data_IF_521848513636
#
_entry.id   IF_521848513636
#
_cell.length_a   1.000
_cell.length_b   1.000
_cell.length_c   1.000
_cell.angle_alpha   90.00
_cell.angle_beta   90.00
_cell.angle_gamma   90.00
#
_symmetry.space_group_name_H-M   'P 1'
#
loop_
_entity.id
_entity.type
_entity.pdbx_description
1 polymer ?
#
# COMPACT_ATOMS: atom_id res chain seq x y z
N UNK A 1 -23.94 12.28 -16.63
CA UNK A 1 -23.67 11.85 -14.97
C UNK A 1 -24.92 12.67 -14.35
N UNK A 2 -25.61 12.62 -13.12
CA UNK A 2 -27.16 13.40 -12.80
C UNK A 2 -26.09 14.54 -11.77
N UNK A 3 -26.92 15.47 -11.15
CA UNK A 3 -26.85 16.68 -10.51
C UNK A 3 -26.52 16.58 -9.09
N UNK A 4 -27.46 15.33 -8.40
CA UNK A 4 -26.80 14.16 -7.24
C UNK A 4 -25.54 14.34 -7.47
N UNK A 5 -25.47 13.06 -8.42
CA UNK A 5 -23.54 12.23 -8.40
C UNK A 5 -22.97 13.30 -8.23
N UNK A 6 -22.54 14.24 -9.25
CA UNK A 6 -21.89 15.48 -9.57
C UNK A 6 -21.68 16.13 -8.02
N UNK A 7 -22.65 16.64 -7.11
CA UNK A 7 -22.74 16.69 -5.82
C UNK A 7 -21.90 16.09 -4.62
N UNK A 8 -22.49 15.14 -4.87
CA UNK A 8 -21.23 13.72 -3.95
C UNK A 8 -19.76 13.56 -4.68
N UNK A 9 -19.62 13.22 -5.82
CA UNK A 9 -18.10 13.26 -6.04
C UNK A 9 -17.18 13.72 -6.60
N UNK A 10 -17.61 15.15 -6.93
CA UNK A 10 -16.98 16.09 -7.11
C UNK A 10 -16.41 16.79 -6.13
N UNK A 11 -14.94 17.68 -6.33
CA UNK A 11 -14.23 18.28 -5.57
C UNK A 11 -13.62 17.44 -4.04
N UNK A 12 -13.35 16.28 -4.36
CA UNK A 12 -12.98 15.75 -3.17
C UNK A 12 -11.29 15.36 -3.34
N UNK A 13 -10.63 15.97 -4.07
CA UNK A 13 -9.20 15.98 -3.84
C UNK A 13 -8.42 16.43 -2.49
N UNK A 14 -9.35 17.39 -1.99
CA UNK A 14 -9.02 17.89 -0.71
C UNK A 14 -9.20 16.32 0.48
N UNK A 15 -9.93 15.96 0.25
CA UNK A 15 -10.52 14.39 1.22
C UNK A 15 -9.51 13.48 0.74
N UNK A 16 -9.09 12.94 -0.62
CA UNK A 16 -7.90 12.17 -0.69
C UNK A 16 -7.36 12.59 -0.46
N UNK A 17 -6.06 14.08 -0.09
CA UNK A 17 -4.88 14.21 0.29
C UNK A 17 -5.08 13.40 1.89
N UNK A 18 -6.30 14.56 2.25
CA UNK A 18 -6.59 14.01 3.75
C UNK A 18 -6.16 12.11 3.67
N UNK A 19 -6.94 11.87 3.59
CA UNK A 19 -6.97 10.06 3.53
C UNK A 19 -5.30 9.53 3.36
N UNK A 20 -4.29 10.44 2.60
CA UNK A 20 -3.44 9.75 2.20
C UNK A 20 -2.54 10.10 3.16
N UNK A 21 -2.91 10.91 4.07
CA UNK A 21 -1.91 11.95 5.27
C UNK A 21 -2.35 10.58 6.40
N UNK A 22 -3.46 10.26 6.43
CA UNK A 22 -3.98 9.67 7.80
C UNK A 22 -3.52 8.56 7.84
N UNK A 23 -3.42 7.52 6.32
CA UNK A 23 -2.29 6.44 6.45
C UNK A 23 -1.01 6.81 6.68
N UNK A 24 -0.15 7.76 6.50
CA UNK A 24 1.15 8.30 6.72
C UNK A 24 1.24 8.18 8.41
N UNK A 25 0.67 8.93 8.84
CA UNK A 25 0.11 9.51 10.63
C UNK A 25 -0.28 8.07 11.33
N UNK A 26 -0.66 7.18 10.26
CA UNK A 26 -1.72 5.75 11.17
C UNK A 26 -0.47 5.11 11.75
N UNK A 27 0.26 4.64 10.38
CA UNK A 27 1.92 3.81 10.44
C UNK A 27 2.99 4.58 11.59
N UNK A 28 3.00 5.88 11.26
CA UNK A 28 3.99 6.44 12.19
C UNK A 28 3.85 6.12 13.99
N UNK A 29 2.67 6.62 14.15
CA UNK A 29 2.41 6.51 15.19
C UNK A 29 1.71 5.02 16.23
N UNK A 30 1.14 4.12 14.96
CA UNK A 30 0.65 3.10 15.83
C UNK A 30 1.73 2.08 15.88
N UNK A 31 1.36 1.21 17.34
CA UNK A 31 2.41 0.24 17.24
C UNK A 31 2.16 -1.06 17.03
N UNK A 32 0.60 -1.01 16.59
CA UNK A 32 0.37 -2.41 15.55
C UNK A 32 -0.68 -1.58 14.52
N UNK A 33 -0.85 -2.61 13.51
CA UNK A 33 -1.68 -2.46 12.83
C UNK A 33 -2.39 -3.81 12.01
N UNK A 34 -4.12 -3.17 11.58
CA UNK A 34 -4.82 -4.92 11.05
C UNK A 34 -4.49 -4.46 9.26
N UNK A 35 -4.76 -5.79 8.69
CA UNK A 35 -4.90 -4.92 7.04
C UNK A 35 -5.64 -6.32 6.66
N UNK A 36 -6.84 -6.08 5.68
CA UNK A 36 -7.90 -6.83 5.13
C UNK A 36 -8.12 -6.30 3.76
N UNK A 37 -8.11 -8.02 3.15
CA UNK A 37 -8.52 -7.52 1.02
C UNK A 37 -9.80 -8.39 1.15
N UNK A 38 -10.90 -7.15 0.79
CA UNK A 38 -11.77 -7.49 0.29
C UNK A 38 -11.83 -7.66 -1.38
N UNK A 39 -12.67 -7.94 -1.95
CA UNK A 39 -12.82 -8.51 -3.61
C UNK A 39 -14.12 -8.19 -3.74
N UNK A 40 -14.12 -7.45 -4.92
CA UNK A 40 -15.56 -7.16 -5.47
C UNK A 40 -15.73 -7.20 -7.20
N UNK A 41 -16.58 -7.44 -8.04
CA UNK A 41 -16.60 -7.74 -8.91
C UNK A 41 -17.54 -6.63 -9.86
N UNK A 42 -16.83 -5.51 -11.15
CA UNK A 42 -17.28 -4.58 -11.57
C UNK A 42 -17.42 -5.15 -12.70
N UNK A 43 -18.80 -5.22 -13.50
CA UNK A 43 -18.13 -5.45 -15.24
C UNK A 43 -17.96 -6.66 -15.25
N UNK A 44 -17.60 -7.65 -14.74
CA UNK A 44 -16.71 -9.01 -14.95
C UNK A 44 -15.82 -8.53 -14.79
N UNK A 45 -15.02 -7.59 -14.38
CA UNK A 45 -13.54 -7.37 -13.83
C UNK A 45 -13.90 -7.68 -12.09
N UNK A 46 -12.31 -8.47 -11.63
CA UNK A 46 -12.29 -8.35 -10.35
C UNK A 46 -11.62 -6.95 -9.58
N UNK A 47 -12.25 -6.29 -9.06
CA UNK A 47 -11.27 -5.07 -8.18
C UNK A 47 -11.17 -5.59 -6.17
N UNK A 48 -9.86 -5.02 -5.85
CA UNK A 48 -9.83 -5.48 -4.60
C UNK A 48 -9.38 -4.30 -3.91
N UNK A 49 -10.24 -4.01 -2.84
CA UNK A 49 -10.09 -2.97 -1.89
C UNK A 49 -8.82 -3.67 -0.63
N UNK A 50 -8.19 -3.07 -0.56
CA UNK A 50 -7.25 -3.23 0.65
C UNK A 50 -7.66 -2.51 1.81
N UNK A 51 -8.00 -2.73 3.24
CA UNK A 51 -7.89 -1.89 4.21
C UNK A 51 -7.25 -1.70 5.15
N UNK A 52 -6.43 -1.18 5.86
CA UNK A 52 -5.35 -0.92 6.84
C UNK A 52 -5.88 0.44 8.19
N UNK A 53 -5.82 -0.42 8.97
CA UNK A 53 -6.07 0.46 10.54
C UNK A 53 -5.72 -0.30 11.65
N UNK A 54 -6.59 0.42 12.97
CA UNK A 54 -6.59 0.09 14.17
C UNK A 54 -8.09 0.52 15.14
N UNK A 55 -7.77 0.30 15.83
CA UNK A 55 -8.72 0.46 17.18
C UNK A 55 -9.04 2.11 16.47
N UNK A 56 -8.31 3.44 16.12
CA UNK A 56 -8.13 4.75 15.78
C UNK A 56 -8.61 5.10 14.23
N UNK A 57 -7.66 3.96 14.15
CA UNK A 57 -8.34 4.85 12.07
C UNK A 57 -8.62 3.46 11.14
N UNK A 58 -9.50 4.05 10.27
CA UNK A 58 -9.56 2.83 8.98
C UNK A 58 -8.82 3.72 7.77
N UNK A 59 -8.16 3.20 7.11
CA UNK A 59 -7.88 3.70 5.71
C UNK A 59 -7.96 2.77 4.49
N UNK A 60 -8.47 2.76 3.31
CA UNK A 60 -9.10 1.90 2.06
C UNK A 60 -8.64 2.24 0.99
N UNK A 61 -7.80 1.85 -0.09
CA UNK A 61 -7.51 1.79 -1.50
C UNK A 61 -7.81 0.63 -2.02
N UNK A 62 -8.50 1.04 -3.09
CA UNK A 62 -8.73 0.21 -4.54
C UNK A 62 -7.79 0.09 -5.56
N UNK A 63 -7.54 -1.05 -5.87
CA UNK A 63 -6.37 -1.49 -6.86
C UNK A 63 -6.54 -2.38 -7.80
N UNK A 64 -6.34 -3.00 -9.10
CA UNK A 64 -6.62 -3.99 -9.57
C UNK A 64 -6.41 -5.15 -9.49
N UNK A 65 -5.33 -5.53 -8.72
CA UNK A 65 -4.87 -6.53 -8.30
C UNK A 65 -4.11 -6.92 -7.10
N UNK A 66 -4.92 -8.12 -6.37
CA UNK A 66 -4.49 -8.97 -4.92
C UNK A 66 -2.82 -9.22 -5.55
N UNK A 67 -1.79 -8.80 -5.03
CA UNK A 67 -0.83 -9.32 -4.66
C UNK A 67 0.17 -9.11 -3.65
N UNK A 68 1.04 -9.75 -3.25
CA UNK A 68 1.87 -8.92 -2.08
C UNK A 68 2.54 -7.92 -1.93
N UNK A 69 3.08 -7.37 -3.69
CA UNK A 69 4.15 -6.46 -3.71
C UNK A 69 2.71 -4.69 -4.32
N UNK A 70 1.58 -5.77 -4.49
CA UNK A 70 0.43 -4.50 -4.04
C UNK A 70 0.24 -4.27 -2.86
N UNK A 71 0.50 -4.87 -1.71
CA UNK A 71 0.17 -5.04 -0.32
C UNK A 71 1.12 -4.19 0.23
N UNK A 72 2.62 -4.54 0.14
CA UNK A 72 3.75 -3.81 0.49
C UNK A 72 3.98 -2.42 0.05
N UNK A 73 3.59 -1.91 -0.72
CA UNK A 73 3.22 -0.94 -2.04
C UNK A 73 2.05 0.12 -1.13
N UNK A 74 0.89 -0.59 -0.90
CA UNK A 74 0.01 0.57 0.20
C UNK A 74 0.45 0.38 1.83
N UNK A 75 1.16 -0.47 1.94
CA UNK A 75 1.65 -0.29 3.09
C UNK A 75 2.85 0.77 3.53
N UNK A 76 3.33 1.24 2.43
CA UNK A 76 4.02 2.15 2.70
C UNK A 76 3.52 3.84 2.32
N UNK A 77 2.72 3.64 2.22
CA UNK A 77 1.89 5.31 2.33
C UNK A 77 2.49 5.94 0.68
N UNK A 78 2.75 5.66 0.27
CA UNK A 78 3.82 6.07 -0.98
C UNK A 78 4.70 5.06 -1.61
N UNK A 79 5.73 5.87 -2.48
CA UNK A 79 6.37 5.04 -3.09
C UNK A 79 7.17 4.07 -2.70
N UNK A 80 7.18 2.61 -2.96
CA UNK A 80 7.98 1.35 -2.36
C UNK A 80 9.54 1.82 -2.38
N UNK A 81 10.07 1.34 -1.06
CA UNK A 81 11.35 1.61 -0.90
C UNK A 81 11.57 -0.14 -0.11
N UNK A 82 12.36 -0.24 -1.02
CA UNK A 82 12.97 -1.70 -0.25
C UNK A 82 14.74 -1.47 0.17
N UNK A 83 14.82 -2.21 1.15
CA UNK A 83 15.78 -2.37 2.11
C UNK A 83 16.35 -3.69 1.70
N UNK A 84 17.84 -3.81 2.00
CA UNK A 84 18.28 -5.67 2.18
C UNK A 84 19.18 -5.60 3.44
N UNK A 85 18.13 -6.46 4.22
CA UNK A 85 18.48 -7.25 4.99
C UNK A 85 19.61 -8.48 4.93
N UNK A 86 20.03 -8.91 6.30
CA UNK A 86 20.96 -9.74 6.02
C UNK A 86 20.91 -11.10 5.68
N UNK A 87 19.06 -11.71 5.35
CA UNK A 87 18.70 -11.98 4.96
C UNK A 87 18.81 -12.45 3.47
N UNK A 88 18.90 -11.17 2.85
CA UNK A 88 18.26 -11.27 1.56
C UNK A 88 20.15 -10.74 1.17
N UNK A 89 21.06 -10.18 2.13
CA UNK A 89 22.81 -10.33 1.41
C UNK A 89 23.13 -11.64 1.53
N UNK A 90 23.02 -12.47 2.00
CA UNK A 90 23.30 -13.97 2.23
C UNK A 90 22.87 -14.41 1.35
N UNK A 91 21.43 -14.67 1.03
CA UNK A 91 20.98 -14.63 -0.34
C UNK A 91 21.50 -14.73 -1.42
N UNK A 92 22.09 -13.80 -1.73
CA UNK A 92 22.46 -13.04 -2.51
C UNK A 92 24.07 -13.36 -2.81
N UNK A 93 24.75 -13.83 -1.75
CA UNK A 93 26.14 -14.42 -2.00
C UNK A 93 26.01 -16.08 -2.34
N UNK A 94 25.12 -16.70 -1.72
CA UNK A 94 25.05 -17.99 -2.29
C UNK A 94 24.42 -18.10 -3.90
N UNK A 95 23.73 -17.47 -4.41
CA UNK A 95 23.27 -16.99 -5.77
C UNK A 95 24.53 -16.68 -6.38
N UNK A 96 25.66 -16.23 -5.44
CA UNK A 96 26.92 -16.05 -6.75
C UNK A 96 26.98 -14.46 -7.26
N UNK A 97 26.28 -13.52 -6.26
CA UNK A 97 26.41 -11.86 -6.60
C UNK A 97 27.80 -11.55 -7.01
N UNK A 98 28.12 -10.90 -7.93
CA UNK A 98 29.87 -10.26 -7.95
C UNK A 98 30.08 -9.81 -7.08
N UNK A 99 31.55 -10.34 -6.44
CA UNK A 99 31.84 -9.63 -5.31
C UNK A 99 31.90 -8.41 -5.06
N UNK A 100 32.24 -7.23 -6.21
CA UNK A 100 32.24 -6.07 -6.29
C UNK A 100 30.83 -5.63 -6.09
N UNK A 101 29.69 -5.76 -6.17
CA UNK A 101 28.30 -5.72 -5.87
C UNK A 101 28.55 -5.68 -4.25
N UNK A 102 28.52 -6.88 -3.97
CA UNK A 102 28.46 -7.39 -2.24
C UNK A 102 29.56 -6.23 -1.81
N UNK A 103 30.58 -5.77 -2.20
CA UNK A 103 31.69 -4.74 -1.07
C UNK A 103 30.65 -3.03 -1.13
N UNK A 104 30.31 -3.01 -2.31
CA UNK A 104 29.32 -1.45 -2.40
C UNK A 104 28.19 -1.26 -1.89
N UNK A 105 27.95 -2.90 -1.18
CA UNK A 105 26.06 -2.84 -0.61
C UNK A 105 26.90 -2.54 1.32
#
# INVERSE_FOLDING_TARGET
>A
VGQIDALLSANNEAFFAEKDQLLAAGLDVSAFITVDDSGARHQGRNGYVTQIGNDFFAWFSSTESKSRINFLQLLQAGDPVYCLNDEALTYWRDQGLPRALCQAL
#
